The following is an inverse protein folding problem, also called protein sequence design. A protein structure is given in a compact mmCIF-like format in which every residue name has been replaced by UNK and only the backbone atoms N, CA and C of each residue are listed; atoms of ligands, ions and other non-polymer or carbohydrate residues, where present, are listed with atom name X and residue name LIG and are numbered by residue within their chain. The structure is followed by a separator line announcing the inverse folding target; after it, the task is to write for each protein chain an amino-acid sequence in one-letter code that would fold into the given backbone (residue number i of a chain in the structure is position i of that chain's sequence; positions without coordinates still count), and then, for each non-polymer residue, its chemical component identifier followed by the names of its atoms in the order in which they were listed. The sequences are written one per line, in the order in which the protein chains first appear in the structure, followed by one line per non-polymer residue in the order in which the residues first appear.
data_IF_631677911511
#
_entry.id   IF_631677911511
#
_cell.length_a   1.000
_cell.length_b   1.000
_cell.length_c   1.000
_cell.angle_alpha   90.00
_cell.angle_beta   90.00
_cell.angle_gamma   90.00
#
_symmetry.space_group_name_H-M   'P 1'
#
loop_
_entity.id
_entity.type
_entity.pdbx_description
1 polymer ?
#
# COMPACT_ATOMS: atom_id res chain seq x y z
N UNK A 1 -37.85 -41.20 36.25
CA UNK A 1 -37.07 -40.29 36.77
C UNK A 1 -35.24 -40.18 36.39
N UNK A 2 -34.78 -41.32 36.05
CA UNK A 2 -33.32 -41.69 35.28
C UNK A 2 -33.23 -40.73 34.33
N UNK A 3 -34.28 -41.30 33.26
CA UNK A 3 -34.05 -41.05 31.59
C UNK A 3 -33.65 -39.19 31.39
N UNK A 4 -34.93 -38.40 32.25
CA UNK A 4 -34.57 -37.08 32.09
C UNK A 4 -33.37 -36.56 32.74
N UNK A 5 -32.25 -37.02 33.95
CA UNK A 5 -31.24 -37.09 34.09
C UNK A 5 -30.61 -37.16 32.85
N UNK A 6 -30.44 -37.96 31.95
CA UNK A 6 -29.70 -38.49 31.22
C UNK A 6 -29.71 -37.40 29.74
N UNK A 7 -30.65 -36.79 29.36
CA UNK A 7 -31.27 -36.18 28.51
C UNK A 7 -30.11 -34.76 28.91
N UNK A 8 -30.68 -34.34 30.08
CA UNK A 8 -30.12 -33.16 30.11
C UNK A 8 -28.11 -32.96 30.54
N UNK A 9 -27.92 -34.21 31.06
CA UNK A 9 -26.85 -34.37 31.04
C UNK A 9 -26.40 -34.14 29.45
N UNK A 10 -26.52 -34.90 28.65
CA UNK A 10 -26.05 -34.69 27.14
C UNK A 10 -25.78 -33.24 26.49
N UNK A 11 -27.38 -32.90 27.01
CA UNK A 11 -27.74 -31.72 26.28
C UNK A 11 -26.69 -30.47 26.49
N UNK A 12 -26.42 -30.65 28.25
CA UNK A 12 -25.44 -29.66 28.53
C UNK A 12 -24.15 -30.11 27.88
N UNK A 13 -23.58 -31.36 27.93
CA UNK A 13 -22.33 -31.31 27.24
C UNK A 13 -22.13 -30.98 25.95
N UNK A 14 -23.30 -31.43 25.30
CA UNK A 14 -23.58 -30.67 23.62
C UNK A 14 -22.89 -29.21 23.73
N UNK A 15 -23.80 -28.27 24.35
CA UNK A 15 -23.87 -26.81 24.38
C UNK A 15 -21.71 -26.67 25.13
N UNK A 16 -22.06 -26.98 25.77
CA UNK A 16 -20.27 -26.87 26.47
C UNK A 16 -19.76 -26.86 25.31
N UNK A 17 -19.80 -28.01 24.53
CA UNK A 17 -18.74 -28.20 23.41
C UNK A 17 -18.86 -27.41 22.51
N UNK A 18 -19.87 -26.83 21.75
CA UNK A 18 -20.20 -25.87 21.22
C UNK A 18 -19.81 -24.62 21.58
N UNK A 19 -19.88 -24.04 22.82
CA UNK A 19 -19.12 -23.07 23.55
C UNK A 19 -17.72 -23.45 23.06
N UNK A 20 -16.86 -23.94 23.90
CA UNK A 20 -15.36 -24.29 23.41
C UNK A 20 -15.34 -23.89 22.08
N UNK A 21 -16.10 -24.70 21.19
CA UNK A 21 -15.72 -24.39 19.57
C UNK A 21 -15.64 -23.06 19.10
N UNK A 22 -16.70 -22.37 19.44
CA UNK A 22 -17.21 -20.90 19.12
C UNK A 22 -16.12 -19.75 19.56
N UNK A 23 -15.42 -20.03 20.74
CA UNK A 23 -14.54 -19.35 21.39
C UNK A 23 -12.97 -19.84 21.10
N UNK A 24 -12.76 -21.30 20.69
CA UNK A 24 -11.43 -21.77 19.87
C UNK A 24 -11.30 -20.69 18.78
N UNK A 25 -13.13 -20.91 17.78
CA UNK A 25 -12.76 -20.30 16.47
C UNK A 25 -12.69 -18.72 16.56
N UNK A 26 -12.97 -17.66 17.50
CA UNK A 26 -12.90 -16.60 18.09
C UNK A 26 -10.95 -16.27 18.41
N UNK A 27 -10.97 -16.97 19.36
CA UNK A 27 -9.19 -17.07 19.41
C UNK A 27 -8.66 -16.53 17.94
N UNK A 28 -8.67 -18.20 17.45
CA UNK A 28 -8.00 -18.54 15.90
C UNK A 28 -8.20 -17.18 15.08
N UNK A 29 -9.45 -16.63 15.08
CA UNK A 29 -9.38 -15.68 14.12
C UNK A 29 -8.96 -14.07 14.24
N UNK A 30 -8.78 -14.13 16.06
CA UNK A 30 -8.03 -12.66 16.22
C UNK A 30 -6.32 -13.00 15.98
N UNK A 31 -6.41 -14.12 16.46
CA UNK A 31 -4.68 -14.20 16.24
C UNK A 31 -4.21 -14.20 14.59
N UNK A 32 -5.05 -14.93 13.74
CA UNK A 32 -4.78 -14.49 12.62
C UNK A 32 -5.39 -12.74 11.81
N UNK A 33 -5.70 -11.90 12.77
CA UNK A 33 -5.65 -10.80 12.34
C UNK A 33 -4.71 -10.37 12.54
N UNK A 34 -4.43 -10.48 13.78
CA UNK A 34 -3.35 -9.92 14.47
C UNK A 34 -2.13 -10.35 13.80
N UNK A 35 -1.88 -11.65 13.22
CA UNK A 35 -0.75 -11.76 12.47
C UNK A 35 -0.92 -11.32 10.54
N UNK A 36 -1.91 -11.21 10.42
CA UNK A 36 -2.38 -10.20 9.37
C UNK A 36 -1.56 -8.78 8.58
N UNK A 37 -1.56 -7.94 9.85
CA UNK A 37 -1.45 -6.99 10.35
C UNK A 37 0.12 -6.92 10.83
N UNK A 38 1.22 -7.71 10.87
CA UNK A 38 1.75 -7.68 11.56
C UNK A 38 3.27 -8.33 10.55
N UNK A 39 2.91 -8.75 9.46
CA UNK A 39 3.51 -9.89 8.14
C UNK A 39 3.36 -9.10 6.86
N UNK A 40 4.05 -9.08 5.97
CA UNK A 40 4.25 -8.66 5.15
C UNK A 40 4.03 -10.28 3.88
N UNK A 41 3.60 -10.45 3.42
CA UNK A 41 2.79 -11.54 2.62
C UNK A 41 3.37 -11.73 0.93
N UNK A 42 4.35 -12.49 0.82
CA UNK A 42 4.75 -12.50 -0.88
C UNK A 42 3.39 -12.52 -2.00
N UNK A 43 3.32 -12.18 -3.03
CA UNK A 43 2.51 -12.47 -4.17
C UNK A 43 2.60 -13.78 -4.81
N UNK A 44 1.45 -13.86 -4.91
CA UNK A 44 1.43 -15.08 -5.43
C UNK A 44 1.36 -15.51 -6.74
N UNK A 45 1.07 -14.54 -7.81
CA UNK A 45 1.43 -13.85 -9.50
C UNK A 45 1.90 -12.75 -9.74
N UNK A 46 2.40 -12.70 -10.41
CA UNK A 46 4.11 -11.23 -10.77
C UNK A 46 2.70 -10.04 -11.43
N UNK A 47 3.62 -9.11 -10.74
CA UNK A 47 2.90 -7.78 -10.80
C UNK A 47 2.04 -7.94 -12.02
N UNK A 48 2.47 -7.96 -13.59
CA UNK A 48 1.93 -7.83 -14.78
C UNK A 48 0.40 -8.78 -14.78
N UNK A 49 0.54 -9.96 -13.88
CA UNK A 49 -0.59 -10.59 -13.89
C UNK A 49 -1.62 -9.87 -13.21
N UNK A 50 -1.48 -9.68 -12.04
CA UNK A 50 -2.09 -9.10 -11.18
C UNK A 50 -2.44 -7.72 -11.68
N UNK A 51 -1.76 -6.70 -12.61
CA UNK A 51 -2.18 -5.39 -12.90
C UNK A 51 -3.47 -5.71 -13.92
N UNK A 52 -3.34 -7.03 -14.66
CA UNK A 52 -4.01 -7.18 -16.21
C UNK A 52 -5.41 -7.86 -15.98
N UNK A 53 -5.18 -9.06 -14.63
CA UNK A 53 -6.30 -9.89 -14.34
C UNK A 53 -7.19 -9.71 -13.30
N UNK A 54 -6.31 -9.07 -12.53
CA UNK A 54 -7.23 -9.10 -10.82
C UNK A 54 -8.20 -7.90 -11.08
N UNK A 55 -9.17 -8.00 -10.15
CA UNK A 55 -10.29 -7.59 -10.22
C UNK A 55 -10.16 -5.87 -9.61
N UNK A 56 -10.54 -4.50 -10.25
CA UNK A 56 -10.20 -3.79 -9.46
C UNK A 56 -11.15 -2.98 -9.01
N UNK A 57 -11.80 -2.83 -7.71
CA UNK A 57 -13.10 -2.07 -7.32
C UNK A 57 -13.20 -0.87 -7.88
N UNK A 58 -14.00 0.13 -8.18
CA UNK A 58 -14.40 1.53 -8.71
C UNK A 58 -14.28 2.32 -6.97
N UNK A 59 -13.15 2.53 -7.11
CA UNK A 59 -13.36 3.51 -5.85
C UNK A 59 -13.63 4.96 -5.92
N UNK A 60 -14.57 5.80 -5.58
CA UNK A 60 -15.05 7.08 -5.90
C UNK A 60 -14.22 7.80 -5.08
N UNK A 61 -13.27 8.59 -5.55
CA UNK A 61 -12.62 9.32 -4.55
C UNK A 61 -12.88 11.44 -5.15
N UNK A 62 -13.13 11.33 -3.35
CA UNK A 62 -13.62 13.15 -3.92
C UNK A 62 -11.75 14.15 -3.99
N UNK A 63 -11.75 14.46 -5.12
CA UNK A 63 -9.97 15.21 -5.12
C UNK A 63 -10.44 16.67 -3.90
N UNK A 64 -9.22 16.72 -3.58
CA UNK A 64 -9.31 18.06 -2.72
C UNK A 64 -8.68 19.39 -3.28
N UNK A 65 -7.60 18.84 -4.58
CA UNK A 65 -7.29 19.86 -5.88
C UNK A 65 -7.72 18.63 -6.93
N UNK A 66 -7.39 19.84 -8.29
CA UNK A 66 -7.08 19.00 -9.16
C UNK A 66 -5.81 18.31 -9.58
N UNK A 67 -6.03 16.85 -9.74
CA UNK A 67 -5.00 15.68 -9.40
C UNK A 67 -4.40 15.94 -11.15
N UNK A 68 -4.67 16.62 -11.89
CA UNK A 68 -4.51 16.87 -13.76
C UNK A 68 -3.55 17.83 -13.65
N UNK A 69 -3.30 18.74 -12.70
CA UNK A 69 -2.32 19.82 -12.42
C UNK A 69 -1.30 19.22 -11.62
N UNK A 70 0.14 18.81 -11.93
CA UNK A 70 1.05 18.58 -11.72
C UNK A 70 2.09 19.62 -10.91
N UNK A 71 1.72 20.76 -10.62
CA UNK A 71 2.35 21.78 -10.11
C UNK A 71 1.59 21.60 -8.99
N UNK A 72 0.04 21.29 -8.80
CA UNK A 72 -0.46 21.18 -7.43
C UNK A 72 -0.20 19.62 -7.12
N UNK A 73 0.07 18.70 -7.41
CA UNK A 73 0.67 17.43 -7.23
C UNK A 73 2.25 17.35 -6.63
N UNK A 74 3.06 18.15 -7.85
CA UNK A 74 4.42 18.60 -6.60
C UNK A 74 4.27 19.42 -5.62
N UNK A 75 3.64 20.00 -5.49
CA UNK A 75 3.04 21.06 -4.14
C UNK A 75 2.44 20.20 -2.77
N UNK A 76 1.71 19.31 -3.27
CA UNK A 76 1.27 18.40 -2.11
C UNK A 76 2.32 16.92 -1.64
N UNK A 77 3.30 16.51 -2.27
CA UNK A 77 4.88 15.52 -2.32
C UNK A 77 5.65 16.29 -1.47
N UNK A 78 6.19 15.67 -0.68
CA UNK A 78 7.28 15.71 0.02
C UNK A 78 8.52 15.29 -1.14
N UNK A 79 8.44 14.35 -1.50
CA UNK A 79 9.74 14.33 -2.80
C UNK A 79 8.90 13.66 -3.81
N UNK A 80 9.70 14.15 -4.89
CA UNK A 80 9.33 14.25 -6.38
C UNK A 80 10.70 13.38 -6.77
N UNK A 81 10.33 11.91 -7.64
CA UNK A 81 12.00 11.51 -7.62
C UNK A 81 12.08 10.42 -9.05
N UNK A 82 12.85 10.03 -9.89
CA UNK A 82 12.99 8.93 -10.51
C UNK A 82 13.96 7.75 -9.57
N UNK A 83 13.02 6.18 -9.32
CA UNK A 83 13.45 5.08 -9.60
C UNK A 83 13.53 4.21 -9.98
N UNK A 84 14.06 3.26 -9.95
CA UNK A 84 13.94 2.01 -10.46
C UNK A 84 13.23 0.97 -9.18
N UNK A 85 12.93 0.17 -9.89
CA UNK A 85 11.80 -0.72 -8.74
C UNK A 85 12.88 -2.61 -8.74
N UNK A 86 13.56 -2.17 -7.69
CA UNK A 86 14.24 -3.71 -7.55
C UNK A 86 13.74 -4.49 -7.33
N UNK A 87 12.68 -4.11 -6.71
CA UNK A 87 12.04 -5.99 -5.71
C UNK A 87 10.86 -5.32 -5.24
N UNK A 88 9.52 -6.77 -5.73
CA UNK A 88 8.29 -6.62 -5.11
C UNK A 88 8.58 -7.38 -3.88
N UNK A 89 8.27 -6.97 -2.41
CA UNK A 89 8.79 -7.45 -1.55
C UNK A 89 7.36 -7.74 -0.85
N UNK A 90 6.10 -7.57 -1.35
CA UNK A 90 4.84 -8.62 -0.98
C UNK A 90 3.68 -7.66 -0.73
N UNK A 91 2.64 -8.04 -0.55
CA UNK A 91 1.59 -7.21 0.70
C UNK A 91 1.63 -6.86 2.00
N UNK A 92 1.05 -6.32 2.70
CA UNK A 92 1.28 -5.89 3.84
C UNK A 92 -0.55 -5.42 4.18
N UNK A 93 -0.70 -5.29 5.43
CA UNK A 93 -2.13 -4.72 5.95
C UNK A 93 -2.17 -3.91 6.85
N UNK A 94 -2.93 -2.95 6.64
CA UNK A 94 -2.83 -1.79 7.88
C UNK A 94 -4.73 -1.90 8.57
N UNK A 95 -4.97 -1.01 9.46
CA UNK A 95 -6.83 -0.73 10.07
C UNK A 95 -7.34 -2.82 9.94
N UNK A 96 -6.37 -3.45 10.13
CA UNK A 96 -7.28 -4.48 10.28
C UNK A 96 -9.00 -5.06 11.47
N UNK A 97 -9.45 -4.53 10.92
CA UNK A 97 -10.92 -4.99 11.79
C UNK A 97 -11.62 -6.05 11.77
N UNK A 98 -12.16 -7.22 12.83
CA UNK A 98 -12.88 -7.40 12.76
C UNK A 98 -13.65 -7.64 12.80
N UNK A 99 -15.09 -7.81 12.57
CA UNK A 99 -16.67 -7.99 12.66
C UNK A 99 -16.88 -9.27 13.04
N UNK A 100 -18.06 -8.69 13.96
CA UNK A 100 -18.74 -10.43 14.99
C UNK A 100 -18.28 -12.19 14.57
N UNK A 101 -17.04 -12.51 14.66
CA UNK A 101 -16.07 -13.23 14.55
C UNK A 101 -16.29 -14.17 13.42
N UNK A 102 -16.31 -13.31 12.46
CA UNK A 102 -16.41 -14.35 10.89
C UNK A 102 -15.91 -13.04 9.53
N UNK A 103 -16.00 -12.21 9.31
CA UNK A 103 -15.23 -10.61 8.44
C UNK A 103 -14.77 -10.08 9.25
N UNK A 104 -13.59 -9.79 8.83
CA UNK A 104 -12.36 -8.79 8.90
C UNK A 104 -12.48 -7.87 7.12
N UNK A 105 -12.08 -7.07 7.63
CA UNK A 105 -11.55 -5.50 6.51
C UNK A 105 -10.15 -5.42 7.13
N UNK A 106 -9.90 -5.00 5.73
CA UNK A 106 -8.19 -5.15 5.77
C UNK A 106 -7.50 -3.98 4.99
N UNK A 107 -7.21 -2.87 4.97
CA UNK A 107 -6.23 -1.95 3.85
C UNK A 107 -5.06 -2.68 3.24
N UNK A 108 -5.11 -3.23 2.38
CA UNK A 108 -3.78 -3.40 1.58
C UNK A 108 -3.08 -2.73 1.47
N UNK A 109 -1.51 -3.16 1.62
CA UNK A 109 -0.54 -1.81 0.82
C UNK A 109 0.81 -2.98 -0.10
N UNK A 110 1.63 -2.66 -0.79
CA UNK A 110 2.27 -2.97 -1.31
C UNK A 110 3.79 -2.79 -0.63
N UNK A 111 4.67 -3.20 -0.94
CA UNK A 111 6.40 -3.03 -0.02
C UNK A 111 6.79 -3.38 -1.33
N UNK A 112 8.18 -2.27 -1.65
CA UNK A 112 9.34 -2.47 -2.84
C UNK A 112 10.58 -2.38 -2.12
N UNK A 113 11.26 -2.39 -2.77
CA UNK A 113 12.31 -2.20 -2.84
C UNK A 113 12.88 -1.49 -3.64
N UNK A 114 13.49 -0.04 -3.95
CA UNK A 114 13.65 0.72 -4.66
C UNK A 114 15.14 1.36 -4.80
N UNK A 115 15.74 1.76 -5.95
CA UNK A 115 16.76 2.53 -6.33
C UNK A 115 16.41 4.18 -6.56
N UNK A 116 17.10 4.98 -6.41
CA UNK A 116 16.61 6.08 -6.47
C UNK A 116 18.17 6.78 -7.24
N UNK A 117 17.36 6.93 -8.93
CA UNK A 117 18.15 7.54 -9.63
C UNK A 117 18.63 8.89 -9.91
N UNK A 118 17.55 9.62 -9.63
CA UNK A 118 17.56 11.15 -9.61
C UNK A 118 16.27 11.74 -8.69
N UNK A 119 16.64 12.72 -8.18
CA UNK A 119 16.06 13.46 -6.98
C UNK A 119 15.52 15.06 -7.78
N UNK A 120 13.96 14.85 -7.87
CA UNK A 120 13.25 15.88 -8.97
C UNK A 120 12.87 16.99 -7.69
N UNK A 121 12.68 16.87 -6.37
CA UNK A 121 12.30 17.33 -5.07
C UNK A 121 12.53 16.58 -4.00
N UNK A 122 13.48 17.37 -3.09
CA UNK A 122 14.15 16.39 -1.70
C UNK A 122 14.81 16.13 -2.27
N UNK A 123 15.96 15.48 -1.10
CA UNK A 123 17.65 15.22 -1.16
C UNK A 123 17.31 14.02 -0.52
N UNK A 124 16.74 12.37 -1.27
CA UNK A 124 16.89 11.34 -1.05
C UNK A 124 18.47 11.22 -1.41
N UNK A 125 18.82 9.44 -0.78
CA UNK A 125 19.86 8.93 -0.99
C UNK A 125 20.02 8.27 -2.36
N UNK A 126 20.76 8.42 -3.15
CA UNK A 126 20.62 8.00 -4.29
C UNK A 126 21.52 6.84 -4.67
N UNK A 127 21.06 5.47 -5.51
CA UNK A 127 22.38 4.84 -5.83
C UNK A 127 22.25 3.45 -5.15
N UNK A 128 21.51 3.66 -3.85
CA UNK A 128 20.93 2.51 -3.15
C UNK A 128 19.56 2.58 -2.58
N UNK A 129 19.78 1.02 -2.05
CA UNK A 129 18.60 0.43 -2.24
C UNK A 129 17.71 0.69 -1.09
N UNK A 130 16.04 1.16 -1.22
CA UNK A 130 15.33 2.24 0.15
C UNK A 130 14.01 1.26 0.10
N UNK A 131 13.34 0.78 1.22
CA UNK A 131 12.28 0.56 1.19
C UNK A 131 11.32 1.95 0.56
N UNK A 132 10.36 1.27 0.35
CA UNK A 132 9.18 2.04 -0.37
C UNK A 132 7.84 1.54 0.05
N UNK A 133 6.73 2.22 0.50
CA UNK A 133 5.53 1.45 0.79
C UNK A 133 4.07 2.28 0.01
N UNK A 134 3.86 1.59 -0.84
CA UNK A 134 2.34 2.38 -2.02
C UNK A 134 1.06 1.87 -0.81
N UNK A 135 0.21 2.62 -0.37
CA UNK A 135 -1.27 2.32 -0.31
C UNK A 135 -2.05 1.85 -1.07
N UNK A 136 -1.34 1.37 -1.96
CA UNK A 136 -2.38 -0.05 -2.69
C UNK A 136 -1.84 -1.45 -2.72
N UNK A 137 -2.56 -2.40 -3.39
CA UNK A 137 -1.94 -3.80 -2.43
C UNK A 137 -3.15 -5.01 -3.24
N UNK A 138 -2.74 -5.97 -3.22
CA UNK A 138 -3.09 -7.16 -3.13
C UNK A 138 -4.31 -7.79 -2.37
N UNK A 139 -6.00 -7.87 -2.10
CA UNK A 139 -6.41 -8.00 -1.03
C UNK A 139 -6.53 -9.75 -0.88
N UNK A 140 -6.48 -9.98 0.64
CA UNK A 140 -5.99 -11.27 1.06
C UNK A 140 -6.84 -12.34 0.32
N UNK A 141 -7.97 -12.09 0.28
CA UNK A 141 -8.74 -12.97 0.05
C UNK A 141 -9.77 -12.48 -1.36
N UNK A 142 -8.99 -13.77 -2.98
CA UNK A 142 -9.40 -13.35 -4.26
C UNK A 142 -8.50 -12.78 -4.91
N UNK A 143 -8.97 -12.81 -5.95
CA UNK A 143 -7.65 -12.15 -6.97
C UNK A 143 -8.46 -10.48 -7.24
N UNK A 144 -8.47 -9.83 -6.57
CA UNK A 144 -8.57 -8.03 -6.23
C UNK A 144 -7.64 -7.35 -5.88
N UNK A 145 -7.18 -6.10 -6.61
CA UNK A 145 -6.40 -4.69 -6.02
C UNK A 145 -7.37 -3.88 -5.44
N UNK A 146 -6.75 -3.36 -3.87
CA UNK A 146 -7.09 -1.63 -3.80
C UNK A 146 -6.01 -1.09 -4.82
N UNK A 147 -6.75 -0.21 -5.93
CA UNK A 147 -5.93 0.84 -6.58
C UNK A 147 -6.84 1.87 -6.74
N UNK A 148 -6.14 3.09 -7.36
CA UNK A 148 -7.10 3.68 -7.89
C UNK A 148 -7.52 3.57 -9.47
N UNK A 149 -8.81 4.02 -10.16
CA UNK A 149 -9.01 3.53 -11.22
C UNK A 149 -7.85 4.18 -12.29
N UNK A 150 -7.48 3.19 -13.14
CA UNK A 150 -6.01 3.84 -13.69
C UNK A 150 -4.37 3.45 -13.26
N UNK A 151 -4.91 3.46 -11.88
CA UNK A 151 -3.38 3.40 -11.56
C UNK A 151 -3.21 1.61 -11.33
N UNK A 152 -2.34 1.62 -11.40
CA UNK A 152 -1.14 0.11 -11.51
C UNK A 152 -0.10 -0.17 -10.63
N UNK A 153 0.21 -1.14 -9.92
CA UNK A 153 1.16 -1.89 -8.70
C UNK A 153 2.58 -1.55 -9.85
N UNK A 154 3.54 -0.96 -9.75
CA UNK A 154 4.90 -0.59 -10.12
C UNK A 154 5.25 -2.45 -10.09
N UNK A 155 6.32 -2.69 -11.43
CA UNK A 155 6.81 -3.90 -11.76
C UNK A 155 8.20 -3.63 -11.38
N UNK A 156 8.54 -4.79 -11.47
CA UNK A 156 10.42 -4.95 -11.11
C UNK A 156 10.94 -4.76 -12.27
N UNK A 157 12.17 -4.20 -12.33
CA UNK A 157 12.88 -3.66 -13.70
C UNK A 157 12.28 -2.64 -14.58
N UNK A 158 11.45 -1.68 -13.99
CA UNK A 158 11.10 -0.80 -14.37
C UNK A 158 11.22 0.35 -13.54
N UNK A 159 11.20 1.41 -14.06
CA UNK A 159 11.66 2.82 -14.07
C UNK A 159 10.19 4.01 -13.58
N UNK A 160 9.59 4.17 -12.89
CA UNK A 160 8.91 5.48 -12.42
C UNK A 160 9.13 6.90 -12.00
N UNK A 161 8.56 7.93 -12.25
CA UNK A 161 8.49 9.23 -11.03
C UNK A 161 7.75 8.61 -10.22
N UNK A 162 8.14 8.79 -8.54
CA UNK A 162 7.59 8.52 -7.54
C UNK A 162 6.95 9.76 -6.98
N UNK A 163 5.87 9.89 -6.45
CA UNK A 163 5.71 11.53 -5.55
C UNK A 163 5.54 10.60 -4.49
N UNK A 164 5.62 10.84 -3.45
CA UNK A 164 5.72 10.63 -1.96
C UNK A 164 5.80 11.51 -0.47
N UNK A 165 5.21 11.05 0.05
CA UNK A 165 5.64 11.50 1.41
C UNK A 165 6.18 11.02 2.48
N UNK A 166 7.09 11.38 3.34
CA UNK A 166 7.59 10.44 4.72
C UNK A 166 6.25 10.11 5.46
N UNK A 167 6.18 9.22 6.21
CA UNK A 167 5.68 8.93 7.79
C UNK A 167 5.83 9.28 8.84
N UNK A 168 5.28 9.44 10.07
CA UNK A 168 6.01 9.83 10.92
C UNK A 168 7.19 8.69 11.63
N UNK A 169 7.69 7.61 11.09
CA UNK A 169 8.35 6.82 11.03
C UNK A 169 9.99 7.10 10.09
N UNK A 170 9.31 8.27 9.20
CA UNK A 170 10.57 8.46 8.20
C UNK A 170 10.54 7.70 6.93
N UNK A 171 9.65 6.54 7.18
CA UNK A 171 9.50 6.07 5.58
C UNK A 171 8.99 6.28 4.72
N UNK A 172 9.17 6.10 3.48
CA UNK A 172 8.87 6.45 2.06
C UNK A 172 7.30 5.96 1.88
N UNK A 173 6.17 6.60 1.41
CA UNK A 173 5.22 6.61 1.38
C UNK A 173 4.30 7.00 -0.25
N UNK A 174 3.92 6.05 -0.91
CA UNK A 174 2.85 6.51 -1.85
C UNK A 174 1.62 6.17 -1.66
N UNK A 175 0.51 7.13 -1.85
CA UNK A 175 -0.60 7.02 -1.63
C UNK A 175 -1.29 7.74 -0.46
N UNK A 176 -2.74 7.28 0.26
CA UNK A 176 -2.43 7.45 1.56
C UNK A 176 -3.57 8.89 1.37
N UNK A 177 -3.47 9.52 2.11
CA UNK A 177 -4.11 11.39 2.08
C UNK A 177 -3.30 12.26 1.26
N UNK A 178 -1.98 11.92 0.68
CA UNK A 178 -1.83 12.04 -0.60
C UNK A 178 -2.07 12.21 -2.01
N UNK A 179 -2.60 10.96 -2.32
CA UNK A 179 -3.18 10.90 -3.74
C UNK A 179 -2.45 10.51 -4.60
N UNK A 180 -1.00 10.05 -4.42
CA UNK A 180 -0.20 9.97 -5.51
C UNK A 180 1.02 9.08 -5.65
N UNK A 181 1.08 8.91 -7.41
CA UNK A 181 1.27 8.32 -8.06
C UNK A 181 2.66 7.76 -8.27
N UNK A 182 3.16 6.84 -8.61
CA UNK A 182 3.69 6.38 -9.34
C UNK A 182 3.59 6.47 -11.21
N UNK A 183 4.85 7.06 -11.69
CA UNK A 183 4.40 7.50 -13.15
C UNK A 183 5.08 6.49 -14.10
N UNK A 184 4.80 5.52 -14.62
CA UNK A 184 6.15 4.91 -15.05
C UNK A 184 6.62 5.88 -16.49
N UNK A 185 7.90 5.57 -16.77
CA UNK A 185 8.58 6.52 -17.40
C UNK A 185 9.44 4.84 -18.48
N UNK A 186 9.97 3.89 -18.41
CA UNK A 186 10.50 3.08 -19.17
C UNK A 186 10.74 1.77 -18.43
N UNK A 187 11.42 1.25 -19.10
CA UNK A 187 12.33 0.19 -18.40
C UNK A 187 13.63 0.18 -17.77
N UNK A 188 14.44 -0.23 -16.90
CA UNK A 188 15.12 -0.22 -16.21
C UNK A 188 16.57 0.32 -16.70
N UNK A 189 16.59 -0.65 -17.81
CA UNK A 189 17.46 -0.54 -19.09
C UNK A 189 17.89 0.13 -19.88
N UNK A 190 16.85 0.96 -20.08
CA UNK A 190 16.15 2.16 -21.18
C UNK A 190 15.94 3.27 -20.53
N UNK A 191 16.56 3.51 -19.40
CA UNK A 191 16.62 4.86 -18.31
C UNK A 191 18.04 5.89 -18.96
N UNK A 192 17.89 6.61 -19.30
CA UNK A 192 19.12 7.59 -20.30
C UNK A 192 19.08 8.92 -19.04
N UNK A 193 18.21 9.49 -18.05
CA UNK A 193 17.90 10.81 -17.60
C UNK A 193 17.06 11.80 -18.47
N UNK A 194 16.98 11.31 -20.13
CA UNK A 194 16.84 12.74 -20.99
C UNK A 194 15.15 12.54 -21.02
N UNK A 195 14.01 11.56 -20.60
CA UNK A 195 12.80 11.65 -20.45
C UNK A 195 12.30 12.90 -20.77
N UNK A 196 11.81 13.12 -21.29
CA UNK A 196 11.12 14.30 -21.53
C UNK A 196 10.14 14.34 -20.08
N UNK A 197 9.11 13.21 -20.30
CA UNK A 197 8.48 13.63 -18.72
C UNK A 197 8.86 13.95 -17.31
N UNK A 198 10.06 13.86 -16.99
CA UNK A 198 11.15 14.11 -16.48
C UNK A 198 11.23 16.03 -15.97
N UNK A 199 11.50 16.07 -17.17
CA UNK A 199 11.63 17.75 -17.61
C UNK A 199 9.93 18.52 -16.72
N UNK A 200 9.09 17.97 -17.44
CA UNK A 200 7.64 17.98 -17.29
C UNK A 200 7.52 17.95 -15.75
N UNK A 201 8.02 17.38 -14.86
CA UNK A 201 7.84 17.43 -13.34
C UNK A 201 9.21 18.50 -12.94
N UNK A 202 10.24 18.39 -13.40
CA UNK A 202 11.36 19.54 -12.84
C UNK A 202 10.60 20.70 -13.04
N UNK A 203 9.41 21.29 -13.93
CA UNK A 203 9.33 22.37 -14.20
C UNK A 203 7.83 22.26 -13.43
N UNK A 204 7.16 21.19 -12.84
CA UNK A 204 6.07 21.41 -11.93
C UNK A 204 6.60 21.93 -10.48
N UNK A 205 7.90 21.03 -10.25
CA UNK A 205 8.14 21.30 -8.70
C UNK A 205 9.41 22.94 -9.13
N UNK A 206 9.43 23.50 -9.87
CA UNK A 206 10.18 24.80 -9.73
C UNK A 206 8.68 25.78 -10.03
N UNK A 207 7.61 25.20 -10.47
CA UNK A 207 6.62 26.21 -9.86
C UNK A 207 5.42 25.52 -9.34
N UNK A 208 5.63 24.62 -8.36
CA UNK A 208 4.52 24.17 -7.48
C UNK A 208 3.70 25.14 -6.72
N UNK A 209 2.39 24.56 -6.35
CA UNK A 209 1.32 25.00 -5.37
C UNK A 209 1.38 24.61 -4.28
N UNK A 210 2.26 25.24 -3.36
CA UNK A 210 2.52 24.86 -1.70
C UNK A 210 0.94 24.44 -1.29
N UNK A 211 -0.25 25.54 -1.66
CA UNK A 211 -1.13 25.94 -0.98
C UNK A 211 -2.17 24.32 -0.97
N UNK A 212 -1.77 23.71 -1.55
CA UNK A 212 -2.61 22.01 -1.93
C UNK A 212 -2.06 20.95 -0.47
N UNK A 213 -1.20 21.84 0.47
CA UNK A 213 -0.36 20.87 0.72
C UNK A 213 -1.30 20.23 2.56
N UNK A 214 -1.10 19.18 2.65
CA UNK A 214 -1.93 19.05 4.04
C UNK A 214 -1.12 18.04 5.05
N UNK A 215 -1.48 18.09 6.00
CA UNK A 215 -0.50 17.49 7.30
C UNK A 215 0.46 18.21 7.82
N UNK A 216 1.15 17.10 8.61
CA UNK A 216 2.32 17.72 9.19
C UNK A 216 3.71 17.28 8.18
N UNK A 217 4.93 18.01 8.18
CA UNK A 217 6.02 17.73 7.59
C UNK A 217 6.80 16.51 8.45
N UNK A 218 6.75 15.39 8.05
CA UNK A 218 8.23 14.82 8.18
C UNK A 218 9.61 14.54 6.95
N UNK A 219 10.39 14.43 7.85
CA UNK A 219 11.21 14.17 6.81
C UNK A 219 11.66 12.54 6.84
N UNK A 220 12.05 12.19 6.00
CA UNK A 220 12.54 11.20 5.16
C UNK A 220 14.31 10.39 6.10
N UNK A 221 13.88 9.33 6.74
CA UNK A 221 14.86 8.57 7.23
C UNK A 221 16.31 8.43 6.44
N UNK A 222 15.58 8.38 4.84
CA UNK A 222 16.62 8.62 3.55
C UNK A 222 17.25 9.50 3.19
N UNK A 223 16.69 10.51 3.54
CA UNK A 223 17.98 11.81 3.33
C UNK A 223 19.04 11.52 3.44
N UNK A 224 19.97 12.29 2.26
CA UNK A 224 21.45 12.91 2.61
C UNK A 224 21.58 13.50 3.95
N UNK A 225 22.31 13.08 5.16
CA UNK A 225 23.04 13.66 5.85
C UNK A 225 24.09 14.93 5.47
#
# INVERSE_FOLDING_TARGET
MKQSKKIVVVTVSIVTVLLVLLVGVRVSMKLFADKLESEIFPLKDPISVINSEYKRPVVCVDWVYDINDKRKVAGASDYVFVAEVKKVVGTGYTDVKYYDGYDFDANPFTRYEIRVLENIKGELITYEDIPLTKHDGVHYFGKSVSALEGDNLPDEGECYIFLCSADEDGELVVGGFSYFCDIYLCKAEEYTGDESLIEVYRDAVANMDESVRFGEDFKSKYEVQ
#
